data_IF_022898109151
#
_entry.id   IF_022898109151
#
_cell.length_a   1.000
_cell.length_b   1.000
_cell.length_c   1.000
_cell.angle_alpha   90.00
_cell.angle_beta   90.00
_cell.angle_gamma   90.00
#
_symmetry.space_group_name_H-M   'P 1'
#
loop_
_entity.id
_entity.type
_entity.pdbx_description
1 polymer ?
#
# COMPACT_ATOMS: atom_id res chain seq x y z
N UNK A 1 14.03 13.73 -10.49
CA UNK A 1 14.02 12.81 -12.11
C UNK A 1 12.20 12.08 -11.76
N UNK A 2 11.56 12.16 -12.05
CA UNK A 2 10.29 12.02 -12.01
C UNK A 2 10.02 10.33 -12.28
N UNK A 3 9.72 9.81 -11.93
CA UNK A 3 9.13 8.44 -12.08
C UNK A 3 7.73 8.53 -11.87
N UNK A 4 7.45 9.03 -13.55
CA UNK A 4 5.99 8.67 -13.77
C UNK A 4 6.02 7.14 -14.26
N UNK A 5 5.16 6.82 -12.88
CA UNK A 5 4.91 5.33 -13.72
C UNK A 5 3.60 5.73 -14.69
N UNK A 6 3.64 5.21 -15.41
CA UNK A 6 2.61 5.58 -16.51
C UNK A 6 1.39 4.41 -15.90
N UNK A 7 0.16 5.21 -15.54
CA UNK A 7 -1.10 4.73 -15.37
C UNK A 7 -1.46 3.40 -16.35
N UNK A 8 -0.88 3.34 -17.55
CA UNK A 8 -0.72 2.08 -18.14
C UNK A 8 -0.07 0.59 -17.19
N UNK A 9 0.85 1.08 -16.73
CA UNK A 9 1.72 -0.09 -16.00
C UNK A 9 1.38 -0.10 -14.54
N UNK A 10 0.52 0.75 -14.02
CA UNK A 10 -0.12 0.97 -13.12
C UNK A 10 -1.06 -0.35 -12.76
N UNK A 11 -2.04 -0.55 -14.42
CA UNK A 11 -2.97 -1.19 -14.47
C UNK A 11 -2.75 -2.86 -14.91
N UNK A 12 -1.10 -3.34 -15.28
CA UNK A 12 -0.54 -4.48 -14.79
C UNK A 12 0.12 -5.46 -13.55
N UNK A 13 -0.20 -4.31 -12.56
CA UNK A 13 0.76 -4.56 -11.28
C UNK A 13 -0.23 -5.38 -10.66
N UNK A 14 0.62 -6.42 -9.93
CA UNK A 14 -0.35 -7.34 -8.92
C UNK A 14 -1.55 -7.14 -8.06
N UNK A 15 -0.44 -5.35 -8.14
CA UNK A 15 -1.55 -4.33 -6.73
C UNK A 15 -2.48 -3.89 -6.99
N UNK A 16 -3.24 -3.56 -8.53
CA UNK A 16 -4.14 -3.75 -9.00
C UNK A 16 -5.58 -4.53 -8.85
N UNK A 17 -5.02 -6.13 -8.98
CA UNK A 17 -6.04 -6.83 -8.64
C UNK A 17 -6.13 -7.19 -7.16
N UNK A 18 -5.61 -6.71 -6.79
CA UNK A 18 -5.66 -6.64 -4.97
C UNK A 18 -7.07 -5.71 -4.44
N UNK A 19 -6.59 -4.76 -5.38
CA UNK A 19 -8.31 -3.76 -5.36
C UNK A 19 -9.55 -4.09 -5.43
N UNK A 20 -9.14 -5.30 -6.34
CA UNK A 20 -10.12 -6.33 -6.71
C UNK A 20 -10.56 -7.42 -5.53
N UNK A 21 -9.68 -8.01 -4.76
CA UNK A 21 -10.03 -8.59 -3.54
C UNK A 21 -10.50 -7.34 -2.81
N UNK A 22 -11.81 -8.26 -1.82
CA UNK A 22 -12.58 -7.86 -0.51
C UNK A 22 -13.10 -8.30 0.36
N UNK A 23 -12.65 -8.30 1.82
CA UNK A 23 -12.98 -9.08 2.65
C UNK A 23 -12.49 -9.88 3.32
N UNK A 24 -12.01 -11.06 3.35
CA UNK A 24 -11.36 -12.51 3.78
C UNK A 24 -10.35 -12.51 3.23
N UNK A 25 -10.72 -12.24 1.63
CA UNK A 25 -9.42 -12.77 0.40
C UNK A 25 -8.44 -11.54 0.44
N UNK A 26 -8.86 -10.23 0.54
CA UNK A 26 -7.82 -8.89 0.81
C UNK A 26 -7.23 -9.34 2.11
N UNK A 27 -7.46 -9.61 3.38
CA UNK A 27 -6.86 -9.75 4.35
C UNK A 27 -6.02 -11.12 4.44
N UNK A 28 -6.17 -12.05 3.37
CA UNK A 28 -5.59 -12.74 3.66
C UNK A 28 -3.99 -12.95 2.49
N UNK A 29 -4.28 -12.00 1.35
CA UNK A 29 -3.64 -11.91 0.70
C UNK A 29 -2.11 -10.43 1.15
N UNK A 30 -2.83 -9.67 2.22
CA UNK A 30 -2.18 -8.90 2.82
C UNK A 30 -1.50 -9.20 3.65
N UNK A 31 -1.87 -10.42 4.50
CA UNK A 31 -1.06 -11.30 5.51
C UNK A 31 0.10 -12.00 4.41
N UNK A 32 0.00 -12.46 3.84
CA UNK A 32 0.98 -13.06 2.73
C UNK A 32 1.73 -12.36 2.18
N UNK A 33 1.65 -11.47 2.21
CA UNK A 33 3.03 -10.16 1.60
C UNK A 33 3.63 -9.55 3.15
N UNK A 34 4.99 -8.86 2.67
CA UNK A 34 5.68 -8.30 3.41
C UNK A 34 5.61 -6.80 3.82
N UNK A 35 6.18 -6.45 4.89
CA UNK A 35 6.05 -5.09 5.29
C UNK A 35 6.14 -4.26 4.42
N UNK A 36 7.40 -4.57 3.46
CA UNK A 36 8.01 -3.44 2.24
C UNK A 36 7.34 -3.79 1.28
N UNK A 37 6.59 -4.76 0.78
CA UNK A 37 5.29 -5.07 -0.09
C UNK A 37 4.13 -4.57 0.11
N UNK A 38 3.85 -3.90 1.41
CA UNK A 38 2.69 -3.41 1.82
C UNK A 38 2.90 -1.79 1.69
N UNK A 39 4.21 -1.72 2.52
CA UNK A 39 4.02 0.17 1.75
C UNK A 39 4.61 0.23 0.16
N UNK A 40 5.23 -0.70 -0.04
CA UNK A 40 4.90 -0.42 -2.04
C UNK A 40 3.87 -0.26 -2.54
N UNK A 41 2.87 -0.64 -2.07
CA UNK A 41 1.41 -1.30 -2.63
C UNK A 41 0.78 0.64 -1.96
N UNK A 42 1.21 0.82 -1.00
CA UNK A 42 0.78 2.03 -0.18
C UNK A 42 0.74 3.50 -1.13
N UNK A 43 2.55 3.94 -0.86
CA UNK A 43 3.20 4.95 -1.95
C UNK A 43 2.63 4.42 -2.98
N UNK A 44 2.18 3.18 -4.01
CA UNK A 44 1.92 3.02 -5.24
C UNK A 44 0.06 3.28 -5.47
N UNK A 45 -0.67 3.19 -4.29
CA UNK A 45 -1.99 3.67 -4.72
C UNK A 45 -2.31 5.37 -3.79
N UNK A 46 -1.40 5.61 -2.95
CA UNK A 46 -1.08 7.03 -2.51
C UNK A 46 -0.17 7.71 -3.22
N UNK A 47 -0.16 8.22 -3.73
CA UNK A 47 1.33 8.49 -4.54
C UNK A 47 1.87 10.20 -3.56
N UNK A 48 1.42 10.81 -3.13
CA UNK A 48 1.37 11.76 -1.71
C UNK A 48 1.67 11.00 0.05
N UNK A 49 1.41 9.79 -0.47
CA UNK A 49 1.60 9.15 1.34
C UNK A 49 3.01 8.82 1.66
N UNK A 50 3.51 9.02 3.18
CA UNK A 50 4.17 9.45 3.59
C UNK A 50 4.46 7.70 4.65
N UNK A 51 4.85 6.62 3.66
CA UNK A 51 4.75 5.41 4.44
C UNK A 51 5.77 4.78 4.19
N UNK A 52 6.67 5.50 3.72
CA UNK A 52 8.51 4.79 3.78
C UNK A 52 8.56 5.44 5.35
N UNK A 53 9.77 3.91 5.47
CA UNK A 53 10.43 4.78 7.10
C UNK A 53 11.24 5.87 7.21
N UNK A 54 12.04 6.10 6.38
CA UNK A 54 12.34 7.96 6.38
C UNK A 54 10.87 8.65 6.59
N UNK A 55 9.72 8.28 5.57
CA UNK A 55 9.56 9.73 5.96
C UNK A 55 8.27 9.58 6.87
N UNK A 56 8.20 8.29 7.32
CA UNK A 56 6.88 8.00 8.76
C UNK A 56 7.72 8.52 9.62
N UNK A 57 9.15 7.86 9.61
CA UNK A 57 9.91 8.17 10.61
C UNK A 57 10.34 9.82 11.18
N UNK A 58 10.37 10.60 9.78
CA UNK A 58 10.48 11.97 9.60
C UNK A 58 9.25 12.86 10.52
N UNK A 59 7.96 12.31 9.39
CA UNK A 59 6.74 13.11 9.89
C UNK A 59 6.21 12.44 11.20
N UNK A 60 6.21 11.47 11.96
CA UNK A 60 5.38 10.89 12.57
C UNK A 60 6.14 10.21 14.09
N UNK A 61 7.66 10.37 13.57
CA UNK A 61 8.23 9.89 14.57
C UNK A 61 8.09 8.17 14.98
N UNK A 62 7.82 7.67 13.74
CA UNK A 62 7.28 6.33 13.95
C UNK A 62 7.87 5.62 12.68
N UNK A 63 7.70 4.49 12.82
CA UNK A 63 7.64 3.36 11.41
C UNK A 63 6.18 2.54 11.36
N UNK A 64 5.70 2.75 10.09
CA UNK A 64 4.43 2.28 9.77
C UNK A 64 4.77 0.99 10.14
N UNK A 65 4.30 -0.15 10.84
CA UNK A 65 4.11 -1.28 11.15
C UNK A 65 3.49 -2.48 10.06
N UNK A 66 3.61 -3.75 10.20
CA UNK A 66 3.09 -4.76 9.02
C UNK A 66 1.39 -4.49 9.17
N UNK A 67 1.01 -4.53 10.58
CA UNK A 67 -0.05 -4.69 11.03
C UNK A 67 -1.34 -3.18 10.56
N UNK A 68 -0.20 -2.37 11.12
CA UNK A 68 -0.91 -0.58 10.64
C UNK A 68 -1.01 -0.96 8.75
N UNK A 69 -0.17 -0.86 8.42
CA UNK A 69 0.18 -1.01 6.80
C UNK A 69 -1.21 -1.69 6.13
N UNK A 70 -1.69 -3.13 6.95
CA UNK A 70 -2.41 -4.12 6.32
C UNK A 70 -3.89 -3.12 6.58
N UNK A 71 -3.82 -2.53 8.21
CA UNK A 71 -5.45 -1.84 8.31
C UNK A 71 -5.74 -0.67 7.06
N UNK A 72 -4.42 0.11 7.36
CA UNK A 72 -4.69 1.53 6.07
C UNK A 72 -5.32 0.76 4.75
N UNK A 73 -4.26 -0.01 3.66
CA UNK A 73 -5.02 -0.67 2.65
C UNK A 73 -6.20 -1.33 2.89
N UNK A 74 -6.63 -2.04 3.84
CA UNK A 74 -8.15 -2.55 3.86
C UNK A 74 -9.28 -1.22 3.87
N UNK A 75 -8.77 -0.54 5.11
CA UNK A 75 -9.57 0.90 4.85
C UNK A 75 -9.46 1.40 3.75
N UNK A 76 -8.61 1.89 3.07
CA UNK A 76 -8.59 2.25 1.52
C UNK A 76 -9.28 1.82 0.44
N UNK A 77 -9.59 -0.24 0.70
CA UNK A 77 -9.99 -0.54 -0.23
C UNK A 77 -11.25 -0.40 0.19
N UNK A 78 -12.03 -0.60 1.78
CA UNK A 78 -13.12 -1.04 1.81
C UNK A 78 -13.87 0.47 1.76
N UNK A 79 -13.27 1.57 1.98
CA UNK A 79 -13.99 2.38 2.16
C UNK A 79 -14.51 3.36 0.57
N UNK A 80 -13.63 2.92 -0.64
CA UNK A 80 -14.19 3.48 -1.50
C UNK A 80 -15.61 2.88 -2.49
#
# INVERSE_FOLDING_TARGET
MSTFINEEEKLKHPFYKLMELRDNALESELNSWSRLDLIEWLCWNDRNGVYRDDESLHEFGNIVSKEEAIEIITRQITKA
#
